data_IF_330132367444
#
_entry.id   IF_330132367444
#
_cell.length_a   1.000
_cell.length_b   1.000
_cell.length_c   1.000
_cell.angle_alpha   90.00
_cell.angle_beta   90.00
_cell.angle_gamma   90.00
#
_symmetry.space_group_name_H-M   'P 1'
#
loop_
_entity.id
_entity.type
_entity.pdbx_description
1 polymer ?
#
# COMPACT_ATOMS: atom_id res chain seq x y z
N UNK A 1 17.42 20.91 21.87
CA UNK A 1 17.52 21.48 20.33
C UNK A 1 17.39 20.82 19.46
N UNK A 2 17.43 19.70 19.22
CA UNK A 2 17.30 18.19 18.67
C UNK A 2 15.80 18.25 18.47
N UNK A 3 15.18 18.22 19.35
CA UNK A 3 14.02 17.75 19.75
C UNK A 3 12.61 18.51 18.78
N UNK A 4 12.87 20.15 19.30
CA UNK A 4 12.31 20.79 18.23
C UNK A 4 12.77 20.47 16.32
N UNK A 5 13.69 20.48 16.31
CA UNK A 5 14.01 19.92 14.67
C UNK A 5 13.33 18.96 14.72
N UNK A 6 12.90 17.70 15.26
CA UNK A 6 12.18 16.56 15.42
C UNK A 6 10.52 17.02 15.38
N UNK A 7 10.01 18.03 15.90
CA UNK A 7 8.97 18.01 15.60
C UNK A 7 8.58 18.84 14.23
N UNK A 8 9.29 19.51 14.25
CA UNK A 8 9.49 20.33 12.62
C UNK A 8 9.20 19.32 11.59
N UNK A 9 9.66 17.93 12.02
CA UNK A 9 9.72 17.02 10.80
C UNK A 9 8.30 16.27 10.72
N UNK A 10 7.58 16.77 12.15
CA UNK A 10 6.44 15.75 12.07
C UNK A 10 4.80 16.52 11.26
N UNK A 11 5.54 17.51 10.92
CA UNK A 11 4.97 18.30 9.70
C UNK A 11 4.50 17.89 8.87
N UNK A 12 5.38 16.91 8.24
CA UNK A 12 5.47 16.09 7.12
C UNK A 12 4.05 14.67 7.37
N UNK A 13 3.73 14.17 8.25
CA UNK A 13 2.74 13.70 8.57
C UNK A 13 1.66 14.93 8.63
N UNK A 14 1.33 16.14 8.34
CA UNK A 14 -0.21 17.04 8.28
C UNK A 14 0.18 16.75 6.81
N UNK A 15 1.14 16.24 6.10
CA UNK A 15 0.92 16.64 4.45
C UNK A 15 0.50 15.13 3.92
N UNK A 16 0.40 13.80 4.41
CA UNK A 16 -0.11 12.73 4.28
C UNK A 16 -1.75 13.00 4.18
N UNK A 17 -2.55 13.84 4.67
CA UNK A 17 -3.86 14.17 4.83
C UNK A 17 -4.23 14.94 3.94
N UNK A 18 -3.57 15.38 3.15
CA UNK A 18 -4.09 16.30 2.24
C UNK A 18 -3.85 15.63 0.30
N UNK A 19 -3.23 14.44 0.73
CA UNK A 19 -3.30 13.60 -0.92
C UNK A 19 -4.13 12.55 -0.38
N UNK A 20 -5.38 12.44 -1.46
CA UNK A 20 -5.71 11.22 -0.91
C UNK A 20 -5.36 9.76 -1.36
N UNK A 21 -4.52 9.89 -2.38
CA UNK A 21 -3.83 8.51 -2.83
C UNK A 21 -3.25 8.30 -1.27
N UNK A 22 -2.31 9.18 -0.41
CA UNK A 22 -1.66 8.68 0.75
C UNK A 22 -2.69 8.07 2.03
N UNK A 23 -4.17 9.03 1.94
CA UNK A 23 -5.12 8.21 2.94
C UNK A 23 -5.23 6.77 2.42
N UNK A 24 -5.34 6.32 0.97
CA UNK A 24 -5.87 5.23 0.55
C UNK A 24 -4.57 4.08 0.94
N UNK A 25 -3.55 4.93 0.78
CA UNK A 25 -2.09 3.98 1.27
C UNK A 25 -1.85 3.38 2.81
N UNK A 26 -2.67 4.21 3.55
CA UNK A 26 -2.57 4.30 5.11
C UNK A 26 -3.76 3.46 5.31
N UNK A 27 -4.41 3.99 4.64
CA UNK A 27 -6.09 2.75 5.11
C UNK A 27 -5.48 1.38 4.88
N UNK A 28 -4.67 1.29 3.62
CA UNK A 28 -4.35 -0.12 2.98
C UNK A 28 -3.44 -0.77 3.81
N UNK A 29 -2.23 0.01 4.59
CA UNK A 29 -1.35 -0.72 5.42
C UNK A 29 -2.19 -1.33 6.82
N UNK A 30 -2.78 -0.49 7.31
CA UNK A 30 -4.16 -0.88 8.70
C UNK A 30 -4.82 -1.96 8.51
N UNK A 31 -5.43 -2.15 6.70
CA UNK A 31 -6.19 -3.91 6.76
C UNK A 31 -5.58 -4.57 6.71
N UNK A 32 -4.39 -4.97 6.38
CA UNK A 32 -3.28 -5.80 6.22
C UNK A 32 -2.39 -5.80 7.09
N UNK A 33 -2.40 -5.05 8.52
CA UNK A 33 -1.49 -5.34 9.43
C UNK A 33 -1.18 -6.61 9.95
N UNK A 34 -2.45 -7.54 9.99
CA UNK A 34 -1.68 -8.80 10.45
C UNK A 34 -1.00 -9.49 9.59
N UNK A 35 -0.80 -9.39 8.88
CA UNK A 35 -0.21 -10.49 7.06
C UNK A 35 1.08 -9.50 7.50
N UNK A 36 1.14 -8.46 7.68
CA UNK A 36 2.58 -8.14 7.45
C UNK A 36 3.46 -8.13 8.67
N UNK A 37 2.65 -8.18 10.14
CA UNK A 37 3.30 -8.55 11.26
C UNK A 37 3.92 -9.82 11.19
N UNK A 38 2.76 -10.62 10.87
CA UNK A 38 3.21 -12.21 10.87
C UNK A 38 4.19 -12.39 9.88
N UNK A 39 4.90 -12.00 8.54
CA UNK A 39 5.57 -11.65 7.62
C UNK A 39 6.79 -11.46 8.70
N UNK A 40 7.18 -10.17 9.26
CA UNK A 40 8.25 -9.65 10.50
C UNK A 40 8.63 -10.37 10.92
N UNK A 41 7.24 -10.95 11.96
CA UNK A 41 7.55 -11.97 12.88
C UNK A 41 8.41 -13.19 12.44
N UNK A 42 7.71 -13.99 11.32
CA UNK A 42 9.06 -15.32 10.61
C UNK A 42 9.68 -14.44 10.30
N UNK A 43 10.19 -14.10 9.90
CA UNK A 43 11.65 -13.16 9.19
C UNK A 43 12.62 -12.90 10.67
N UNK A 44 12.00 -12.13 11.63
CA UNK A 44 12.54 -11.94 12.81
C UNK A 44 13.16 -13.60 13.68
N UNK A 45 12.32 -14.19 12.91
CA UNK A 45 12.31 -15.51 14.15
C UNK A 45 13.85 -16.10 13.30
N UNK A 46 13.73 -15.90 12.03
CA UNK A 46 14.77 -16.72 10.87
C UNK A 46 15.98 -15.73 11.23
N UNK A 47 16.00 -15.04 11.44
CA UNK A 47 17.23 -13.91 11.54
C UNK A 47 17.69 -14.45 13.25
N UNK A 48 17.26 -14.33 14.51
CA UNK A 48 17.18 -15.14 15.80
C UNK A 48 17.87 -16.73 15.49
N UNK A 49 17.65 -17.69 14.75
CA UNK A 49 17.57 -18.82 13.99
C UNK A 49 19.42 -18.52 13.85
N UNK A 50 19.81 -17.86 12.33
CA UNK A 50 20.90 -17.39 12.11
C UNK A 50 22.08 -16.83 12.80
N UNK A 51 21.80 -16.14 13.65
CA UNK A 51 22.91 -15.68 14.73
C UNK A 51 23.16 -16.53 15.66
N UNK A 52 21.86 -17.26 16.61
CA UNK A 52 22.51 -18.43 16.98
C UNK A 52 23.49 -19.72 16.82
N UNK A 53 23.52 -19.76 15.35
CA UNK A 53 24.02 -21.03 14.57
C UNK A 53 25.65 -20.25 14.39
N UNK A 54 25.37 -18.69 13.88
CA UNK A 54 26.66 -17.83 13.80
C UNK A 54 27.35 -17.81 15.13
N UNK A 55 27.08 -17.61 15.81
CA UNK A 55 27.32 -17.65 17.29
C UNK A 55 27.86 -18.75 17.95
N UNK A 56 27.41 -19.82 17.66
CA UNK A 56 27.85 -21.27 18.06
C UNK A 56 29.11 -21.46 17.27
N UNK A 57 29.34 -20.94 15.93
CA UNK A 57 29.78 -21.39 15.11
C UNK A 57 31.40 -20.83 15.09
N UNK A 58 31.32 -19.24 15.74
CA UNK A 58 32.33 -18.73 15.95
C UNK A 58 32.84 -18.23 17.66
N UNK A 59 32.06 -18.79 18.55
CA UNK A 59 32.73 -19.03 19.61
C UNK A 59 34.32 -19.39 20.27
N UNK A 60 34.52 -20.14 19.55
CA UNK A 60 35.94 -20.75 19.74
C UNK A 60 37.33 -20.15 18.99
N UNK A 61 36.44 -18.67 18.48
CA UNK A 61 37.70 -17.96 17.67
C UNK A 61 38.21 -17.05 18.75
N UNK A 62 39.37 -16.63 19.27
CA UNK A 62 39.71 -16.13 20.06
C UNK A 62 39.43 -14.63 19.93
N UNK A 63 39.84 -13.98 18.66
CA UNK A 63 39.68 -13.13 17.80
C UNK A 63 38.23 -13.00 17.37
N UNK A 64 37.03 -12.96 17.71
CA UNK A 64 35.90 -12.83 17.22
C UNK A 64 35.13 -11.87 17.64
N UNK A 65 34.71 -10.82 16.91
CA UNK A 65 33.56 -9.98 17.76
C UNK A 65 32.38 -10.15 18.13
N UNK A 66 32.07 -11.84 17.59
CA UNK A 66 30.58 -12.01 18.40
C UNK A 66 30.78 -12.08 19.97
N UNK A 67 30.75 -11.38 20.54
CA UNK A 67 30.82 -11.36 21.73
C UNK A 67 29.42 -12.23 22.82
N UNK A 68 28.17 -11.58 22.37
CA UNK A 68 27.28 -11.55 22.87
C UNK A 68 26.03 -12.22 21.52
N UNK A 69 24.99 -12.56 22.14
CA UNK A 69 23.95 -13.00 20.82
C UNK A 69 23.04 -11.61 20.60
N UNK A 70 23.18 -10.57 21.71
CA UNK A 70 22.91 -9.29 21.14
C UNK A 70 23.34 -8.43 20.00
N UNK A 71 24.52 -8.89 20.02
CA UNK A 71 25.53 -7.87 18.95
C UNK A 71 25.55 -9.06 17.39
N UNK A 72 25.28 -10.43 17.83
CA UNK A 72 25.39 -11.13 17.12
C UNK A 72 24.23 -11.19 16.25
N UNK A 73 23.00 -10.62 16.95
CA UNK A 73 21.27 -10.30 16.64
C UNK A 73 21.52 -9.02 15.44
N UNK A 74 22.48 -8.10 15.87
CA UNK A 74 22.81 -7.09 15.28
C UNK A 74 23.32 -7.44 13.20
N UNK A 75 24.24 -8.15 13.56
CA UNK A 75 24.58 -8.77 12.63
C UNK A 75 24.29 -9.36 11.71
N UNK A 76 23.24 -10.05 12.48
CA UNK A 76 22.11 -10.95 11.37
C UNK A 76 21.33 -10.04 10.98
N UNK A 77 20.61 -9.36 11.22
CA UNK A 77 19.59 -7.85 11.28
C UNK A 77 20.28 -7.19 9.54
N UNK A 78 21.72 -6.86 9.75
CA UNK A 78 22.80 -6.28 8.67
C UNK A 78 22.18 -6.97 7.66
N UNK A 79 23.16 -7.99 7.77
CA UNK A 79 22.98 -9.61 7.04
C UNK A 79 21.93 -9.36 6.52
N UNK A 80 20.83 -9.86 6.80
CA UNK A 80 19.49 -10.33 5.88
C UNK A 80 18.94 -9.08 5.19
N UNK A 81 19.16 -7.89 5.25
CA UNK A 81 18.43 -6.67 5.00
C UNK A 81 19.86 -6.42 3.72
N UNK A 82 20.67 -7.23 3.64
CA UNK A 82 22.18 -7.01 2.52
C UNK A 82 22.70 -5.25 2.86
N UNK A 83 22.83 -5.06 3.75
CA UNK A 83 23.35 -3.58 3.80
C UNK A 83 25.42 -4.11 4.23
N UNK A 84 25.71 -4.61 4.65
CA UNK A 84 26.63 -5.29 5.36
C UNK A 84 27.49 -4.10 5.84
N UNK A 85 27.58 -3.76 6.44
CA UNK A 85 28.48 -2.99 7.45
C UNK A 85 29.70 -2.78 7.43
N UNK A 86 29.88 -4.00 7.81
CA UNK A 86 31.25 -4.96 7.63
C UNK A 86 31.65 -4.37 9.07
N UNK A 87 31.21 -4.01 9.89
CA UNK A 87 31.14 -4.04 11.34
C UNK A 87 31.96 -5.32 11.69
N UNK A 88 31.10 -6.34 12.05
CA UNK A 88 30.67 -7.50 11.90
C UNK A 88 31.04 -8.68 10.75
N UNK A 89 31.63 -9.34 11.07
CA UNK A 89 31.71 -10.86 10.11
C UNK A 89 32.12 -12.40 10.39
N UNK A 90 31.84 -13.17 10.09
CA UNK A 90 32.56 -14.78 10.57
C UNK A 90 33.59 -14.63 9.66
N UNK A 91 34.43 -15.11 10.70
CA UNK A 91 35.96 -15.37 10.53
C UNK A 91 35.83 -17.03 10.03
N UNK A 92 35.43 -17.78 10.36
CA UNK A 92 35.18 -19.62 10.39
C UNK A 92 34.82 -19.57 9.17
N UNK A 93 35.41 -20.80 8.24
CA UNK A 93 34.61 -21.25 7.01
C UNK A 93 33.23 -21.28 7.15
N UNK A 94 32.71 -22.27 8.28
CA UNK A 94 31.33 -22.76 8.76
C UNK A 94 30.95 -21.59 8.93
N UNK A 95 31.44 -20.12 9.74
CA UNK A 95 30.60 -19.51 9.66
C UNK A 95 30.29 -18.58 8.19
N UNK A 96 31.08 -18.71 7.47
CA UNK A 96 31.38 -17.91 6.22
C UNK A 96 29.96 -18.55 5.34
N UNK A 97 29.32 -19.58 5.48
CA UNK A 97 28.85 -20.62 4.74
C UNK A 97 27.15 -19.80 5.30
N UNK A 98 27.06 -20.01 6.61
CA UNK A 98 26.11 -19.61 7.48
C UNK A 98 25.69 -18.47 6.82
N UNK A 99 26.64 -17.34 6.81
CA UNK A 99 26.27 -15.94 6.61
C UNK A 99 25.68 -15.59 5.14
N UNK A 100 26.79 -16.68 4.13
CA UNK A 100 26.14 -16.57 2.42
C UNK A 100 24.79 -17.16 2.59
N UNK A 101 24.33 -18.34 3.45
CA UNK A 101 23.04 -18.64 3.29
C UNK A 101 21.68 -17.66 3.94
N UNK A 102 21.87 -16.60 4.81
CA UNK A 102 21.45 -15.82 5.35
C UNK A 102 21.40 -14.48 4.87
N UNK A 103 22.43 -14.28 3.83
CA UNK A 103 22.26 -13.34 2.64
C UNK A 103 20.65 -13.66 1.92
N UNK A 104 21.34 -14.71 1.27
CA UNK A 104 20.39 -15.12 0.28
C UNK A 104 18.78 -15.52 1.31
N UNK A 105 18.82 -15.70 2.36
CA UNK A 105 17.41 -16.01 2.74
C UNK A 105 16.67 -14.41 3.13
N UNK A 106 17.56 -13.69 3.03
CA UNK A 106 17.42 -11.89 3.42
C UNK A 106 16.70 -11.84 2.03
N UNK A 107 17.42 -12.16 0.86
CA UNK A 107 16.46 -11.51 -0.61
C UNK A 107 15.75 -12.54 -0.72
N UNK A 108 15.63 -13.69 -0.45
CA UNK A 108 13.89 -14.47 -0.33
C UNK A 108 12.87 -13.94 0.35
N UNK A 109 13.48 -13.57 1.56
CA UNK A 109 12.31 -12.73 2.82
C UNK A 109 11.78 -11.07 1.64
N UNK A 110 12.87 -10.72 1.38
CA UNK A 110 12.44 -9.82 0.65
C UNK A 110 11.64 -10.01 -0.52
N UNK A 111 11.47 -11.17 -1.29
CA UNK A 111 11.04 -11.25 -2.30
C UNK A 111 9.45 -12.00 -2.39
N UNK A 112 9.37 -12.17 -0.80
CA UNK A 112 8.12 -12.97 -0.37
C UNK A 112 6.93 -11.77 0.71
N UNK A 113 7.68 -10.86 0.94
CA UNK A 113 7.30 -9.82 1.18
C UNK A 113 6.68 -8.57 0.75
N UNK A 114 7.44 -7.91 -0.27
CA UNK A 114 6.80 -7.61 -1.91
C UNK A 114 5.69 -7.52 -2.08
N UNK A 115 5.25 -8.64 -2.57
CA UNK A 115 4.08 -9.33 -3.17
C UNK A 115 3.20 -9.01 -2.01
N UNK A 116 2.79 -9.67 -0.95
CA UNK A 116 1.94 -9.78 0.56
C UNK A 116 1.81 -7.83 0.94
N UNK A 117 2.68 -7.36 0.54
CA UNK A 117 2.67 -5.49 0.77
C UNK A 117 1.63 -5.14 -0.55
N UNK A 118 1.90 -5.68 -2.02
CA UNK A 118 1.60 -4.90 -3.08
C UNK A 118 -0.39 -5.58 -3.56
N UNK A 119 -0.35 -7.01 -3.22
CA UNK A 119 -1.89 -7.39 -3.14
C UNK A 119 -2.83 -6.72 -1.90
N UNK A 120 -2.24 -5.76 -1.13
CA UNK A 120 -3.02 -5.07 -0.34
C UNK A 120 -3.28 -3.56 -1.21
N UNK A 121 -2.30 -3.14 -1.41
CA UNK A 121 -2.15 -1.52 -2.73
C UNK A 121 -3.21 -1.89 -3.26
N UNK A 122 -3.26 -2.94 -3.88
CA UNK A 122 -3.96 -3.49 -5.23
C UNK A 122 -5.77 -3.43 -4.74
N UNK A 123 -5.50 -4.08 -4.00
CA UNK A 123 -6.81 -4.18 -3.73
C UNK A 123 -8.03 -2.79 -3.47
N UNK A 124 -7.25 -2.03 -2.52
CA UNK A 124 -7.26 -0.94 -1.98
C UNK A 124 -7.75 0.37 -3.52
N UNK A 125 -5.98 0.34 -3.79
CA UNK A 125 -6.41 0.96 -5.20
C UNK A 125 -7.76 0.92 -6.24
N UNK A 126 -7.77 -0.65 -6.44
CA UNK A 126 -9.19 -1.29 -7.21
C UNK A 126 -10.57 -0.59 -6.24
N UNK A 127 -10.78 -0.87 -4.83
CA UNK A 127 -11.85 -0.45 -4.18
C UNK A 127 -11.87 1.07 -4.45
N UNK A 128 -11.08 1.97 -4.51
CA UNK A 128 -11.10 3.62 -4.48
C UNK A 128 -11.07 3.87 -6.23
N UNK A 129 -10.53 3.03 -6.94
CA UNK A 129 -11.39 3.43 -8.47
C UNK A 129 -12.70 3.08 -8.71
N UNK A 130 -13.30 1.50 -7.99
CA UNK A 130 -15.03 1.28 -8.09
C UNK A 130 -15.67 2.31 -7.86
N UNK A 131 -14.97 3.32 -6.80
CA UNK A 131 -15.82 4.29 -6.11
C UNK A 131 -16.22 5.32 -6.98
N UNK A 132 -15.08 5.68 -8.03
CA UNK A 132 -14.76 6.57 -8.67
C UNK A 132 -15.88 6.56 -10.01
N UNK A 133 -15.70 5.53 -10.85
CA UNK A 133 -16.45 4.68 -11.76
C UNK A 133 -18.13 4.79 -11.24
N UNK A 134 -18.33 4.39 -10.64
CA UNK A 134 -19.39 4.16 -9.87
C UNK A 134 -20.07 5.40 -9.87
N UNK A 135 -19.56 6.47 -9.44
CA UNK A 135 -20.26 8.06 -9.37
C UNK A 135 -20.45 8.23 -10.23
N UNK A 136 -19.35 8.41 -11.54
CA UNK A 136 -19.42 8.85 -12.57
C UNK A 136 -20.58 8.02 -13.98
N UNK A 137 -20.85 6.81 -13.52
CA UNK A 137 -21.71 5.65 -14.24
C UNK A 137 -23.29 6.45 -13.68
N UNK A 138 -22.94 6.65 -12.46
CA UNK A 138 -24.60 7.08 -11.76
C UNK A 138 -25.00 8.79 -12.23
N UNK A 139 -23.95 9.59 -11.85
CA UNK A 139 -24.32 10.94 -12.48
C UNK A 139 -24.61 10.90 -14.16
N UNK A 140 -24.17 10.15 -15.27
CA UNK A 140 -24.21 9.88 -16.38
C UNK A 140 -25.84 9.47 -16.68
N UNK A 141 -26.54 8.70 -15.81
CA UNK A 141 -27.58 7.81 -16.03
C UNK A 141 -28.89 8.97 -15.14
N UNK A 142 -28.26 9.31 -14.26
CA UNK A 142 -29.20 10.65 -13.90
C UNK A 142 -29.17 11.62 -14.54
N UNK A 143 -27.60 11.85 -15.88
CA UNK A 143 -28.04 13.19 -16.60
C UNK A 143 -29.01 12.52 -17.78
N UNK A 144 -28.60 11.69 -18.11
CA UNK A 144 -29.59 10.77 -19.76
C UNK A 144 -31.30 10.75 -19.18
N UNK A 145 -31.07 10.54 -17.69
CA UNK A 145 -32.80 9.97 -17.54
C UNK A 145 -33.52 12.04 -17.38
N UNK A 146 -32.72 12.76 -17.24
CA UNK A 146 -33.30 14.15 -17.35
C UNK A 146 -33.08 14.60 -18.46
N UNK A 147 -32.16 14.23 -19.29
CA UNK A 147 -32.77 14.76 -20.95
C UNK A 147 -33.49 14.49 -21.67
N UNK A 148 -34.02 12.69 -21.51
CA UNK A 148 -34.85 12.22 -21.52
C UNK A 148 -36.09 12.55 -21.40
N UNK A 149 -36.47 12.84 -20.24
CA UNK A 149 -37.69 13.77 -19.54
C UNK A 149 -37.87 14.91 -20.11
N UNK A 150 -36.49 16.09 -20.24
CA UNK A 150 -36.68 17.32 -20.94
C UNK A 150 -37.52 17.22 -22.65
N UNK A 151 -36.71 16.31 -23.15
CA UNK A 151 -37.25 16.28 -24.43
C UNK A 151 -39.24 15.30 -25.02
N UNK A 152 -39.17 14.28 -23.53
CA UNK A 152 -40.51 14.16 -23.84
C UNK A 152 -41.45 15.62 -23.63
N UNK A 153 -41.06 15.90 -22.42
CA UNK A 153 -41.82 17.35 -21.93
C UNK A 153 -42.15 18.37 -22.84
N UNK A 154 -40.79 18.51 -23.77
CA UNK A 154 -40.72 19.15 -24.99
C UNK A 154 -41.71 19.02 -25.89
N UNK A 155 -42.11 17.70 -26.51
CA UNK A 155 -42.61 17.20 -27.31
C UNK A 155 -43.84 17.25 -26.80
N UNK A 156 -44.35 17.10 -25.85
CA UNK A 156 -45.57 17.56 -25.27
C UNK A 156 -45.82 18.53 -25.27
N UNK A 157 -45.00 19.33 -24.75
CA UNK A 157 -45.54 21.37 -25.38
C UNK A 157 -45.93 21.37 -26.73
N UNK A 158 -45.36 20.85 -27.49
CA UNK A 158 -45.50 21.36 -29.07
C UNK A 158 -46.73 20.46 -29.45
N UNK A 159 -47.21 19.15 -29.00
CA UNK A 159 -48.02 18.61 -29.62
C UNK A 159 -49.61 19.36 -28.88
N UNK A 160 -49.75 20.12 -27.98
CA UNK A 160 -50.43 20.54 -27.00
C UNK A 160 -50.65 22.38 -27.96
N UNK A 161 -49.54 23.10 -27.95
CA UNK A 161 -49.72 24.20 -28.85
C UNK A 161 -50.10 23.62 -30.27
N UNK A 162 -49.89 22.83 -31.11
CA UNK A 162 -50.29 22.16 -32.60
C UNK A 162 -52.17 22.41 -32.50
N UNK A 163 -52.33 21.19 -31.63
CA UNK A 163 -53.94 21.35 -31.16
C UNK A 163 -54.54 22.34 -31.25
N UNK A 164 -53.69 23.32 -30.38
CA UNK A 164 -54.98 24.26 -29.86
C UNK A 164 -54.78 25.17 -31.12
N UNK A 165 -53.66 25.60 -31.88
CA UNK A 165 -53.89 26.23 -33.59
C UNK A 165 -54.95 25.61 -34.02
N UNK A 166 -54.89 24.55 -34.38
CA UNK A 166 -55.96 23.49 -35.33
C UNK A 166 -57.34 23.98 -34.67
N UNK A 167 -57.66 24.12 -33.58
CA UNK A 167 -59.14 24.37 -32.95
C UNK A 167 -59.18 25.74 -33.04
N UNK A 168 -57.95 27.04 -33.03
CA UNK A 168 -58.36 28.18 -33.39
C UNK A 168 -58.97 28.51 -34.86
N UNK A 169 -57.86 27.87 -35.92
CA UNK A 169 -58.34 27.99 -37.15
C UNK A 169 -59.93 27.43 -38.13
N UNK A 170 -59.99 26.52 -36.60
CA UNK A 170 -61.69 25.77 -37.20
C UNK A 170 -62.39 26.81 -36.51
N UNK A 171 -62.42 27.65 -35.41
CA UNK A 171 -62.96 28.41 -34.87
C UNK A 171 -63.60 29.42 -35.53
N UNK A 172 -62.05 29.80 -36.52
CA UNK A 172 -62.25 31.07 -37.43
C UNK A 172 -63.01 31.01 -39.08
N UNK A 173 -63.51 29.90 -39.26
CA UNK A 173 -64.28 28.91 -40.65
C UNK A 173 -65.30 29.13 -40.82
N UNK A 174 -65.81 29.00 -39.37
CA UNK A 174 -67.37 29.19 -39.14
C UNK A 174 -67.97 30.46 -38.78
#
# INVERSE_FOLDING_TARGET
MWIARLVRMLRIVKVTKYSGDMQLFWKAMTNSMTAIILFFFMTTVLMLLFSCVVYYTEIDDPDTKFTSIPETFWWAIVTMINIGYGDYYPRTIVGKIVGSVAAIAGIVALCLGIPEFMECYIHLYEAARYHKRYSQRKNFDMASSKFGAIGSSKSRRRNLSRNRDKNRTFKLVL
#
